data_IF_132468114762
#
_entry.id   IF_132468114762
#
_cell.length_a   1.000
_cell.length_b   1.000
_cell.length_c   1.000
_cell.angle_alpha   90.00
_cell.angle_beta   90.00
_cell.angle_gamma   90.00
#
_symmetry.space_group_name_H-M   'P 1'
#
loop_
_entity.id
_entity.type
_entity.pdbx_description
1 polymer ?
#
# COMPACT_ATOMS: atom_id res chain seq x y z
N UNK A 1 0.35 27.03 -1.12
CA UNK A 1 2.03 26.88 -0.80
C UNK A 1 1.00 24.89 -0.46
N UNK A 2 2.26 24.27 -0.98
CA UNK A 2 1.86 22.71 -0.91
C UNK A 2 2.74 22.24 0.10
N UNK A 3 2.00 21.35 0.95
CA UNK A 3 2.60 20.65 2.07
C UNK A 3 3.79 20.11 2.06
N UNK A 4 4.91 20.82 2.94
CA UNK A 4 5.99 20.02 3.00
C UNK A 4 5.80 18.90 3.16
N UNK A 5 5.79 17.70 2.37
CA UNK A 5 6.19 16.04 2.85
C UNK A 5 6.96 15.81 3.76
N UNK A 6 7.61 16.12 5.31
CA UNK A 6 8.37 15.40 6.19
C UNK A 6 8.56 13.60 5.56
N UNK A 7 9.74 13.51 4.98
CA UNK A 7 9.86 12.50 4.67
C UNK A 7 10.72 11.41 6.07
N UNK A 8 9.90 10.80 6.82
CA UNK A 8 10.92 10.52 7.87
C UNK A 8 12.06 9.83 7.64
N UNK A 9 13.01 10.33 8.79
CA UNK A 9 14.30 9.77 8.68
C UNK A 9 14.92 8.09 8.43
N UNK A 10 15.54 7.83 7.68
CA UNK A 10 15.97 6.81 7.21
C UNK A 10 16.38 5.85 8.61
N UNK A 11 15.70 4.47 9.44
CA UNK A 11 16.48 4.11 10.41
C UNK A 11 18.22 3.55 10.56
N UNK A 12 18.65 3.99 11.53
CA UNK A 12 20.30 3.67 11.22
C UNK A 12 20.46 2.39 11.96
N UNK A 13 21.68 1.37 11.65
CA UNK A 13 21.78 -0.31 11.71
C UNK A 13 21.63 0.25 13.61
N UNK A 14 22.03 1.11 14.41
CA UNK A 14 22.43 0.92 15.68
C UNK A 14 21.25 1.42 16.50
N UNK A 15 19.85 1.60 15.46
CA UNK A 15 18.44 1.31 16.08
C UNK A 15 17.36 0.15 15.60
N UNK A 16 18.17 -0.06 14.64
CA UNK A 16 17.49 -1.35 13.96
C UNK A 16 18.25 -2.47 13.59
N UNK A 17 17.70 -3.65 13.36
CA UNK A 17 18.64 -4.23 12.84
C UNK A 17 19.08 -4.49 11.47
N UNK A 18 18.15 -3.72 10.44
CA UNK A 18 18.19 -4.06 9.50
C UNK A 18 18.39 -2.65 9.16
N UNK A 19 18.94 -1.67 9.73
CA UNK A 19 18.96 -0.41 9.05
C UNK A 19 19.86 -0.56 8.32
N UNK A 20 20.60 1.49 8.06
CA UNK A 20 21.68 1.80 7.23
C UNK A 20 22.86 1.99 8.19
N UNK A 21 24.34 1.59 7.97
CA UNK A 21 25.57 1.20 8.57
C UNK A 21 25.65 3.36 8.12
N UNK A 22 26.09 3.80 9.27
CA UNK A 22 25.90 5.53 9.71
C UNK A 22 26.82 6.25 8.47
N UNK A 23 28.07 5.57 7.77
CA UNK A 23 29.11 6.09 7.11
C UNK A 23 27.51 5.93 5.44
N UNK A 24 26.59 5.30 4.92
CA UNK A 24 25.55 5.71 4.49
C UNK A 24 24.54 6.09 4.75
N UNK A 25 24.48 6.98 5.62
CA UNK A 25 23.12 7.46 6.24
C UNK A 25 23.03 9.39 5.00
N UNK A 26 23.87 10.01 4.63
CA UNK A 26 23.50 10.83 3.82
C UNK A 26 23.06 10.66 2.49
N UNK A 27 23.58 9.40 1.67
CA UNK A 27 23.54 8.56 0.63
C UNK A 27 21.81 7.95 0.77
N UNK A 28 21.67 7.48 1.82
CA UNK A 28 20.45 6.81 2.08
C UNK A 28 19.22 7.89 1.93
N UNK A 29 19.42 8.87 2.46
CA UNK A 29 18.64 10.37 2.73
C UNK A 29 18.02 10.90 1.46
N UNK A 30 19.79 10.66 0.40
CA UNK A 30 19.54 11.73 -1.02
C UNK A 30 18.46 10.90 -1.60
N UNK A 31 18.46 8.90 -1.89
CA UNK A 31 18.02 8.16 -2.75
C UNK A 31 16.94 8.31 -2.39
N UNK A 32 16.07 8.66 -1.36
CA UNK A 32 15.11 8.12 -0.40
C UNK A 32 14.23 9.63 -0.80
N UNK A 33 14.80 10.67 -0.68
CA UNK A 33 14.21 12.18 -1.08
C UNK A 33 13.94 12.23 -2.87
N UNK A 34 14.93 11.78 -3.23
CA UNK A 34 14.59 11.60 -5.04
C UNK A 34 13.60 10.73 -5.45
N UNK A 35 13.45 9.40 -4.79
CA UNK A 35 12.53 8.37 -5.21
C UNK A 35 11.32 9.56 -4.98
N UNK A 36 11.34 10.04 -3.32
CA UNK A 36 9.93 10.44 -3.10
C UNK A 36 9.70 11.83 -3.67
N UNK A 37 10.71 12.79 -4.43
CA UNK A 37 10.08 13.81 -5.12
C UNK A 37 9.37 13.46 -6.85
N UNK A 38 9.89 12.34 -7.15
CA UNK A 38 9.52 11.51 -8.50
C UNK A 38 8.13 10.64 -8.10
N UNK A 39 7.83 10.45 -7.12
CA UNK A 39 6.66 9.57 -7.15
C UNK A 39 5.18 10.21 -7.61
N UNK A 40 4.87 10.46 -8.50
CA UNK A 40 3.91 10.76 -9.24
C UNK A 40 2.46 10.09 -9.35
N UNK A 41 2.44 9.23 -8.91
CA UNK A 41 1.27 8.65 -8.34
C UNK A 41 0.82 9.28 -6.80
N UNK A 42 -0.26 10.42 -6.82
CA UNK A 42 -0.92 10.61 -5.80
C UNK A 42 -1.85 9.00 -5.16
N UNK A 43 -1.76 8.46 -3.94
CA UNK A 43 -2.16 7.43 -3.24
C UNK A 43 -3.68 7.55 -4.15
N UNK A 44 -4.25 6.47 -4.57
CA UNK A 44 -5.35 6.12 -5.20
C UNK A 44 -6.27 6.59 -3.92
N UNK A 45 -7.41 7.54 -4.11
CA UNK A 45 -8.44 7.67 -3.49
C UNK A 45 -9.54 6.67 -3.32
N UNK A 46 -9.07 4.99 -4.22
CA UNK A 46 -10.17 4.45 -4.32
C UNK A 46 -10.72 3.77 -3.60
N UNK A 47 -12.00 4.30 -3.04
CA UNK A 47 -12.90 3.40 -2.79
C UNK A 47 -13.76 2.63 -2.59
N UNK A 48 -13.60 2.19 -3.83
CA UNK A 48 -14.37 1.01 -4.60
C UNK A 48 -13.41 -0.13 -4.93
N UNK A 49 -13.91 -1.43 -4.78
CA UNK A 49 -13.82 -2.91 -4.91
C UNK A 49 -13.08 -2.54 -6.39
N UNK A 50 -11.79 -3.87 -6.52
CA UNK A 50 -11.23 -4.16 -7.85
C UNK A 50 -11.99 -4.76 -8.45
N UNK A 51 -13.26 -4.68 -9.44
CA UNK A 51 -13.29 -5.50 -10.08
C UNK A 51 -12.77 -6.50 -11.07
N UNK A 52 -12.35 -7.43 -11.50
CA UNK A 52 -11.88 -8.28 -12.50
C UNK A 52 -12.30 -8.10 -13.75
N UNK A 53 -11.40 -7.72 -14.84
CA UNK A 53 -11.75 -7.53 -16.60
C UNK A 53 -12.65 -8.77 -16.76
N UNK A 54 -13.43 -8.06 -17.53
CA UNK A 54 -14.55 -9.09 -18.11
C UNK A 54 -15.44 -9.98 -16.68
N UNK A 55 -15.60 -9.77 -16.30
CA UNK A 55 -16.59 -9.51 -14.93
C UNK A 55 -17.61 -8.67 -14.91
N UNK A 56 -19.33 -8.77 -14.55
CA UNK A 56 -20.22 -7.70 -14.03
C UNK A 56 -19.77 -7.50 -12.87
N UNK A 57 -20.13 -6.29 -12.58
CA UNK A 57 -20.39 -6.07 -10.81
C UNK A 57 -21.10 -6.67 -10.85
N UNK A 58 -22.59 -7.52 -10.84
CA UNK A 58 -23.37 -8.05 -10.52
C UNK A 58 -22.89 -9.43 -9.78
N UNK A 59 -22.18 -10.06 -10.90
CA UNK A 59 -21.08 -11.56 -11.02
C UNK A 59 -20.28 -11.79 -10.40
N UNK A 60 -19.95 -10.60 -9.97
CA UNK A 60 -18.47 -10.54 -8.68
C UNK A 60 -19.41 -10.26 -7.74
N UNK A 61 -20.47 -9.65 -7.39
CA UNK A 61 -21.33 -9.78 -6.02
C UNK A 61 -21.61 -10.93 -5.86
N UNK A 62 -22.31 -11.60 -6.76
CA UNK A 62 -22.96 -13.24 -6.36
C UNK A 62 -22.34 -14.00 -5.96
N UNK A 63 -20.81 -13.97 -6.62
CA UNK A 63 -19.86 -15.25 -6.20
C UNK A 63 -19.38 -14.99 -4.64
N UNK A 64 -19.30 -13.28 -4.18
CA UNK A 64 -18.49 -13.27 -3.09
C UNK A 64 -19.48 -13.57 -1.64
N UNK A 65 -21.08 -13.61 -2.03
CA UNK A 65 -21.97 -13.94 -1.53
C UNK A 65 -22.29 -15.28 -0.91
N UNK A 66 -22.26 -15.76 -2.51
CA UNK A 66 -21.74 -17.48 -2.20
C UNK A 66 -20.35 -17.92 -1.21
N UNK A 67 -19.29 -17.28 -1.51
CA UNK A 67 -18.09 -17.88 -0.98
C UNK A 67 -18.49 -17.35 0.77
N UNK A 68 -18.98 -15.95 1.53
CA UNK A 68 -19.88 -15.82 2.66
C UNK A 68 -20.39 -16.62 3.13
N UNK A 69 -21.31 -17.21 2.02
CA UNK A 69 -22.15 -18.54 2.58
C UNK A 69 -21.23 -19.73 3.06
N UNK A 70 -20.06 -20.24 1.70
CA UNK A 70 -20.28 -21.42 2.34
C UNK A 70 -18.71 -21.26 3.47
N UNK A 71 -17.87 -20.00 3.73
CA UNK A 71 -16.92 -20.11 4.57
C UNK A 71 -16.85 -19.03 5.52
N UNK A 72 -18.22 -18.71 5.92
CA UNK A 72 -18.89 -18.06 6.95
C UNK A 72 -18.69 -16.15 6.22
N UNK A 73 -19.41 -15.48 6.71
CA UNK A 73 -18.73 -13.76 7.14
C UNK A 73 -17.80 -13.28 7.17
N UNK A 74 -17.21 -13.83 8.26
CA UNK A 74 -16.34 -13.25 9.33
C UNK A 74 -14.76 -13.54 8.02
N UNK A 75 -15.35 -14.43 7.44
CA UNK A 75 -13.85 -14.91 6.91
C UNK A 75 -13.82 -14.31 5.43
N UNK A 76 -14.11 -13.94 4.62
CA UNK A 76 -14.51 -13.01 3.24
C UNK A 76 -14.64 -11.74 3.66
N UNK A 77 -13.20 -11.03 3.44
CA UNK A 77 -13.14 -9.69 3.15
C UNK A 77 -12.98 -8.85 2.04
N UNK A 78 -13.74 -7.82 2.06
CA UNK A 78 -13.42 -7.03 0.52
C UNK A 78 -12.59 -5.92 0.37
N UNK A 79 -11.28 -5.98 0.03
CA UNK A 79 -10.48 -5.35 -0.03
C UNK A 79 -10.41 -4.22 -1.10
N UNK A 80 -10.68 -2.96 -0.53
CA UNK A 80 -10.76 -1.54 -1.70
C UNK A 80 -9.21 -0.99 -1.30
N UNK A 81 -8.41 -1.34 -0.57
CA UNK A 81 -7.46 -0.53 -0.73
C UNK A 81 -6.00 -1.89 -0.14
N UNK A 82 -4.81 -1.20 -1.09
CA UNK A 82 -3.67 -2.35 -0.74
C UNK A 82 -2.95 -1.60 0.65
N UNK A 83 -2.16 -2.14 1.10
CA UNK A 83 -1.52 -1.99 2.22
C UNK A 83 -0.01 -2.28 1.40
N UNK A 84 0.31 -1.36 1.41
CA UNK A 84 2.08 -0.98 0.71
C UNK A 84 1.72 -1.91 -0.21
N UNK A 85 1.15 -2.42 -1.13
CA UNK A 85 0.92 -3.26 -2.75
C UNK A 85 0.60 -4.28 -2.11
N UNK A 86 0.23 -5.31 -1.27
CA UNK A 86 -0.69 -6.26 -0.50
C UNK A 86 -1.74 -6.17 -0.45
N UNK A 87 -2.71 -7.42 -0.51
CA UNK A 87 -4.16 -7.63 0.22
C UNK A 87 -3.68 -8.03 1.38
N UNK A 88 -4.45 -7.25 2.28
CA UNK A 88 -4.39 -7.05 3.89
C UNK A 88 -5.50 -8.18 4.40
#
# INVERSE_FOLDING_TARGET
MAAKNTIPPTPLLSEKHNGIPERLFAKAEQAKSAIFNIATKPQSNRNHVAIPQGISENAFYNAIDELRTELGKEHVKLVTKLVDGWYA
#
